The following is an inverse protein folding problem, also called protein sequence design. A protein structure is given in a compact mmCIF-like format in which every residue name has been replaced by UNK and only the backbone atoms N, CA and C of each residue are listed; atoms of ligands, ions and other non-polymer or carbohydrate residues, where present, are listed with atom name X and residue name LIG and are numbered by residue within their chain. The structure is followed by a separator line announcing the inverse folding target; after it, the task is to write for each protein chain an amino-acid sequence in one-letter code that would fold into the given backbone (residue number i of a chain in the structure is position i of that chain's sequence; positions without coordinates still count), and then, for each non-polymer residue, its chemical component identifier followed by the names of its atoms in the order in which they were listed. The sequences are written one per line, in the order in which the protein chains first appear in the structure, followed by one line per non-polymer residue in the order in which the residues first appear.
data_IF_050032941617
#
_entry.id   IF_050032941617
#
_cell.length_a   1.000
_cell.length_b   1.000
_cell.length_c   1.000
_cell.angle_alpha   90.00
_cell.angle_beta   90.00
_cell.angle_gamma   90.00
#
_symmetry.space_group_name_H-M   'P 1'
#
loop_
_entity.id
_entity.type
_entity.pdbx_description
1 polymer ?
#
# COMPACT_ATOMS: atom_id res chain seq x y z
N UNK A 1 -4.62 -18.87 -10.82
CA UNK A 1 -3.68 -17.94 -10.07
C UNK A 1 -3.59 -18.02 -8.44
N UNK A 2 -2.68 -18.39 -8.02
CA UNK A 2 -2.83 -18.70 -6.31
C UNK A 2 -3.09 -17.24 -5.69
N UNK A 3 -4.33 -17.59 -4.88
CA UNK A 3 -4.36 -15.97 -4.08
C UNK A 3 -3.54 -16.09 -3.49
N UNK A 4 -3.50 -14.43 -2.83
CA UNK A 4 -2.88 -14.02 -2.00
C UNK A 4 -2.86 -14.44 -0.48
N UNK A 5 -1.99 -14.96 -0.09
CA UNK A 5 -1.75 -15.87 1.47
C UNK A 5 -0.68 -15.09 2.24
N UNK A 6 -0.90 -15.37 3.36
CA UNK A 6 0.18 -15.30 5.03
C UNK A 6 1.43 -14.61 4.47
N UNK A 7 2.06 -16.30 3.55
CA UNK A 7 3.00 -16.22 3.37
C UNK A 7 4.03 -15.33 2.29
N UNK A 8 3.26 -14.65 1.35
CA UNK A 8 3.71 -13.70 0.72
C UNK A 8 4.15 -12.33 1.21
N UNK A 9 3.79 -12.80 2.58
CA UNK A 9 4.48 -11.65 3.37
C UNK A 9 4.98 -11.67 4.67
N UNK A 10 4.94 -12.81 5.24
CA UNK A 10 5.61 -12.96 6.37
C UNK A 10 7.34 -13.48 5.99
N UNK A 11 7.60 -14.17 5.11
CA UNK A 11 8.93 -13.61 5.27
C UNK A 11 9.78 -12.70 4.94
N UNK A 12 9.15 -11.53 4.71
CA UNK A 12 9.51 -10.24 4.45
C UNK A 12 9.58 -9.93 5.98
N UNK A 13 8.44 -10.05 6.53
CA UNK A 13 8.04 -9.78 8.19
C UNK A 13 9.15 -9.98 9.11
N UNK A 14 9.55 -11.47 9.00
CA UNK A 14 10.29 -11.64 9.72
C UNK A 14 11.70 -11.00 9.64
N UNK A 15 12.68 -11.41 8.33
CA UNK A 15 13.35 -10.32 7.99
C UNK A 15 13.95 -9.32 8.49
N UNK A 16 12.67 -8.42 8.51
CA UNK A 16 12.24 -6.86 8.80
C UNK A 16 12.50 -7.00 10.72
N UNK A 17 12.15 -8.02 11.16
CA UNK A 17 11.72 -7.64 12.46
C UNK A 17 12.83 -8.46 12.92
N UNK A 18 13.95 -9.29 12.37
CA UNK A 18 15.50 -9.85 12.35
C UNK A 18 16.31 -8.59 12.63
N UNK A 19 16.43 -7.72 11.55
CA UNK A 19 17.14 -6.59 11.49
C UNK A 19 16.92 -5.62 12.53
N UNK A 20 15.87 -5.42 12.74
CA UNK A 20 15.11 -3.98 14.29
C UNK A 20 15.42 -4.71 15.07
N UNK A 21 15.53 -6.06 15.51
CA UNK A 21 16.30 -6.87 16.82
C UNK A 21 17.40 -6.68 17.32
N UNK A 22 18.48 -6.61 15.46
CA UNK A 22 20.00 -6.65 15.75
C UNK A 22 20.22 -5.27 15.93
N UNK A 23 19.22 -3.96 15.46
CA UNK A 23 20.10 -2.90 15.75
C UNK A 23 19.57 -2.26 17.06
N UNK A 24 19.24 -2.89 18.40
CA UNK A 24 18.92 -2.08 19.20
C UNK A 24 20.30 -2.20 20.49
N UNK A 25 21.13 -2.64 20.07
CA UNK A 25 22.74 -2.56 20.14
C UNK A 25 23.49 -1.40 20.22
N UNK A 26 23.20 -0.64 18.84
CA UNK A 26 23.88 0.40 18.63
C UNK A 26 22.98 1.30 17.89
N UNK A 27 21.89 2.02 18.57
CA UNK A 27 20.63 2.45 17.87
C UNK A 27 21.14 4.07 16.83
N UNK A 28 22.04 4.76 17.67
CA UNK A 28 22.19 6.01 17.30
C UNK A 28 22.65 6.09 15.85
N UNK A 29 23.72 4.95 15.41
CA UNK A 29 24.01 4.40 13.50
C UNK A 29 22.67 3.99 12.97
N UNK A 30 21.48 3.75 13.42
CA UNK A 30 20.84 2.60 12.54
C UNK A 30 19.53 3.67 12.87
N UNK A 31 19.33 4.83 13.08
CA UNK A 31 17.87 5.39 13.15
C UNK A 31 17.10 5.93 12.16
N UNK A 32 17.71 5.82 11.17
CA UNK A 32 17.07 6.36 9.77
C UNK A 32 16.49 5.15 9.38
N UNK A 33 17.58 3.59 9.69
CA UNK A 33 17.25 2.42 8.86
C UNK A 33 15.97 2.26 9.79
N UNK A 34 16.08 2.27 11.29
CA UNK A 34 15.04 1.60 12.48
C UNK A 34 13.65 2.35 11.72
N UNK A 35 13.59 3.18 11.32
CA UNK A 35 12.54 4.22 11.04
C UNK A 35 11.71 3.36 9.66
N UNK A 36 12.63 3.10 8.72
CA UNK A 36 12.14 2.35 7.23
C UNK A 36 11.75 1.31 7.88
N UNK A 37 12.54 0.34 8.57
CA UNK A 37 12.18 -1.03 8.56
C UNK A 37 11.12 -0.92 9.53
N UNK A 38 10.74 0.02 10.52
CA UNK A 38 8.76 -0.07 11.43
C UNK A 38 8.16 0.41 10.24
N UNK A 39 8.18 1.03 9.17
CA UNK A 39 7.44 1.56 7.62
C UNK A 39 7.02 0.39 7.14
N UNK A 40 8.58 -0.02 7.04
CA UNK A 40 7.89 -1.42 6.28
C UNK A 40 6.97 -2.54 7.10
N UNK A 41 7.66 -2.67 8.13
CA UNK A 41 6.76 -3.84 9.24
C UNK A 41 5.56 -3.45 9.27
N UNK A 42 4.87 -2.39 9.61
CA UNK A 42 3.73 -1.58 9.93
C UNK A 42 2.95 -2.46 8.08
N UNK A 43 3.52 -1.65 7.06
CA UNK A 43 2.70 -2.09 5.96
C UNK A 43 2.61 -3.80 5.77
N UNK A 44 3.98 -4.35 5.52
CA UNK A 44 3.99 -5.88 5.63
C UNK A 44 2.78 -6.26 6.69
N UNK A 45 2.81 -6.21 7.61
CA UNK A 45 1.45 -6.32 8.77
C UNK A 45 0.58 -5.91 8.30
N UNK A 46 -0.10 -5.14 7.77
CA UNK A 46 -1.31 -4.57 7.20
C UNK A 46 -1.68 -5.78 6.15
N UNK A 47 -0.87 -6.10 5.14
CA UNK A 47 -0.90 -7.02 4.63
C UNK A 47 -0.93 -8.36 4.69
N UNK A 48 -0.34 -8.85 5.66
CA UNK A 48 -0.94 -9.83 6.11
C UNK A 48 -2.23 -10.37 6.96
N UNK A 49 -2.53 -8.94 7.69
CA UNK A 49 -4.32 -9.02 8.50
C UNK A 49 -5.10 -9.28 7.33
N UNK A 50 -4.88 -8.00 6.11
CA UNK A 50 -5.79 -8.12 4.77
C UNK A 50 -5.72 -9.91 4.05
N UNK A 51 -4.77 -10.54 3.87
CA UNK A 51 -4.60 -11.96 3.38
C UNK A 51 -5.12 -12.51 4.50
N UNK A 52 -5.16 -12.22 5.52
CA UNK A 52 -5.92 -13.63 6.69
C UNK A 52 -7.22 -13.29 6.79
N UNK A 53 -7.81 -12.46 6.12
CA UNK A 53 -9.44 -11.56 5.75
C UNK A 53 -9.70 -12.29 4.73
N UNK A 54 -10.62 -13.39 4.25
CA UNK A 54 -11.42 -13.41 3.17
C UNK A 54 -12.09 -12.58 2.72
N UNK A 55 -12.60 -11.25 3.67
CA UNK A 55 -12.95 -9.91 3.17
C UNK A 55 -12.21 -9.08 2.73
N UNK A 56 -10.99 -9.04 2.83
CA UNK A 56 -10.32 -7.84 2.56
C UNK A 56 -10.28 -7.49 0.69
N UNK A 57 -9.84 -6.28 0.70
CA UNK A 57 -9.73 -6.19 -0.72
C UNK A 57 -8.67 -6.25 -1.32
N UNK A 58 -7.27 -7.02 -0.17
CA UNK A 58 -6.25 -7.94 -0.80
C UNK A 58 -7.08 -9.15 -1.79
N UNK A 59 -7.88 -10.02 -0.87
CA UNK A 59 -8.55 -10.93 -0.87
C UNK A 59 -9.45 -11.23 -2.36
N UNK A 60 -10.60 -10.06 -2.55
CA UNK A 60 -11.20 -9.93 -3.42
C UNK A 60 -10.93 -9.35 -4.30
N UNK A 61 -10.29 -8.19 -4.09
CA UNK A 61 -10.12 -7.65 -5.61
C UNK A 61 -8.74 -7.37 -6.07
N UNK A 62 -8.02 -7.86 -5.72
CA UNK A 62 -6.21 -7.86 -5.85
C UNK A 62 -5.69 -9.13 -7.00
N UNK A 63 -6.04 -10.43 -6.88
CA UNK A 63 -5.75 -11.55 -6.69
C UNK A 63 -4.98 -11.67 -8.29
N UNK A 64 -5.23 -10.80 -8.99
CA UNK A 64 -4.03 -10.47 -10.38
C UNK A 64 -2.91 -9.87 -10.09
N UNK A 65 -2.72 -9.25 -9.14
CA UNK A 65 -1.38 -8.58 -8.31
C UNK A 65 -0.65 -9.68 -8.04
N UNK A 66 -0.50 -10.66 -7.47
CA UNK A 66 0.39 -10.92 -6.56
C UNK A 66 1.79 -11.21 -7.46
N UNK A 67 1.47 -11.32 -8.51
CA UNK A 67 2.99 -11.22 -9.33
C UNK A 67 3.46 -9.82 -9.34
N UNK A 68 2.97 -8.76 -9.49
CA UNK A 68 3.70 -7.22 -9.04
C UNK A 68 4.17 -7.50 -7.84
N UNK A 69 3.30 -8.03 -6.77
CA UNK A 69 4.19 -7.89 -5.63
C UNK A 69 5.48 -8.71 -5.44
N UNK A 70 5.36 -10.00 -5.49
CA UNK A 70 6.11 -11.04 -5.25
C UNK A 70 7.58 -9.98 -6.38
N UNK A 71 7.56 -8.97 -6.80
CA UNK A 71 8.57 -8.33 -7.27
C UNK A 71 9.05 -7.45 -7.01
N UNK A 72 8.32 -6.85 -5.92
CA UNK A 72 8.59 -5.91 -5.21
C UNK A 72 9.20 -6.71 -3.61
N UNK A 73 8.65 -7.51 -3.13
CA UNK A 73 9.04 -8.41 -1.94
C UNK A 73 10.49 -9.18 -2.35
N UNK A 74 11.15 -9.42 -3.46
CA UNK A 74 12.04 -10.16 -4.09
C UNK A 74 12.85 -9.03 -3.91
N UNK A 75 12.79 -7.73 -4.35
CA UNK A 75 13.52 -6.28 -4.31
C UNK A 75 13.90 -5.89 -2.74
N UNK A 76 12.68 -6.10 -2.06
CA UNK A 76 12.83 -5.90 -0.41
C UNK A 76 14.02 -6.56 0.13
N UNK A 77 13.29 -8.23 0.25
CA UNK A 77 13.62 -9.31 0.40
C UNK A 77 15.49 -9.13 -0.26
N UNK A 78 16.06 -9.01 -1.41
CA UNK A 78 17.86 -8.81 -1.40
C UNK A 78 18.26 -7.39 -0.53
N UNK A 79 17.73 -6.31 -0.29
CA UNK A 79 17.79 -5.13 0.14
C UNK A 79 18.04 -5.51 1.92
N UNK A 80 17.47 -6.17 2.26
CA UNK A 80 17.21 -6.49 3.34
C UNK A 80 18.53 -7.66 3.52
N UNK A 81 18.36 -8.62 3.37
CA UNK A 81 19.55 -9.39 3.71
C UNK A 81 21.18 -9.20 3.50
N UNK A 82 21.28 -7.65 2.44
CA UNK A 82 22.47 -6.99 2.27
C UNK A 82 22.66 -6.60 3.67
N UNK A 83 21.62 -5.52 3.85
CA UNK A 83 21.66 -4.94 5.45
C UNK A 83 22.02 -5.83 6.27
N UNK A 84 21.39 -7.14 6.30
CA UNK A 84 21.79 -7.96 7.51
C UNK A 84 23.33 -8.63 7.32
N UNK A 85 23.41 -8.53 6.42
CA UNK A 85 24.98 -8.91 6.22
C UNK A 85 26.02 -7.00 6.45
N UNK A 86 25.66 -6.87 5.59
CA UNK A 86 26.39 -5.48 6.20
C UNK A 86 26.66 -5.37 7.55
N UNK A 87 25.43 -5.84 8.59
CA UNK A 87 25.54 -5.45 10.08
C UNK A 87 26.39 -6.66 10.41
N UNK A 88 26.30 -7.96 10.21
CA UNK A 88 26.95 -9.31 10.57
C UNK A 88 28.31 -8.65 10.20
N UNK A 89 28.97 -8.07 8.76
CA UNK A 89 30.42 -7.71 9.03
C UNK A 89 31.19 -6.88 9.95
N UNK A 90 30.40 -5.83 10.16
CA UNK A 90 30.88 -4.45 11.34
C UNK A 90 30.85 -5.35 12.69
N UNK A 91 30.42 -6.49 12.92
CA UNK A 91 31.03 -7.54 13.96
C UNK A 91 31.91 -8.35 13.91
N UNK A 92 32.33 -8.26 12.96
CA UNK A 92 33.38 -9.49 12.23
C UNK A 92 34.74 -9.14 12.07
N UNK A 93 35.88 -9.60 12.93
CA UNK A 93 37.29 -9.32 12.55
C UNK A 93 37.97 -9.12 11.37
N UNK A 94 39.18 -8.12 11.04
CA UNK A 94 39.35 -8.09 9.79
C UNK A 94 39.87 -9.45 8.80
N UNK A 95 40.28 -10.36 9.04
CA UNK A 95 40.58 -11.37 9.15
C UNK A 95 39.08 -12.26 8.62
N UNK A 96 38.49 -12.60 9.09
CA UNK A 96 37.08 -13.07 9.07
C UNK A 96 36.63 -12.46 7.59
N UNK A 97 36.10 -10.89 7.92
CA UNK A 97 35.64 -9.82 6.98
C UNK A 97 36.29 -10.65 5.82
N UNK A 98 37.74 -10.76 5.16
CA UNK A 98 38.23 -10.71 4.31
C UNK A 98 38.27 -12.01 3.42
N UNK A 99 38.05 -13.19 4.39
CA UNK A 99 37.86 -14.44 3.97
C UNK A 99 36.68 -14.81 3.48
N UNK A 100 35.43 -14.46 3.79
CA UNK A 100 33.94 -14.54 4.05
C UNK A 100 33.31 -13.85 2.74
N UNK A 101 33.74 -12.52 2.54
CA UNK A 101 33.01 -11.76 1.68
C UNK A 101 33.74 -10.78 0.68
N UNK A 102 35.28 -11.11 0.46
CA UNK A 102 35.80 -10.29 -0.77
C UNK A 102 35.72 -9.19 -1.42
N UNK A 103 35.74 -8.66 -2.36
CA UNK A 103 36.14 -7.13 -2.27
C UNK A 103 34.37 -6.11 -3.41
N UNK A 104 34.48 -5.33 -2.46
CA UNK A 104 32.99 -4.34 -2.71
C UNK A 104 31.53 -5.05 -2.61
N UNK A 105 30.97 -5.18 -1.62
CA UNK A 105 29.12 -4.43 -1.00
C UNK A 105 28.99 -2.80 -1.40
N UNK A 106 27.83 -3.00 -1.71
CA UNK A 106 27.01 -1.64 -1.29
C UNK A 106 27.61 -1.02 0.06
N UNK A 107 27.67 -0.11 0.31
CA UNK A 107 27.73 1.06 1.65
C UNK A 107 26.43 0.58 2.35
N UNK A 108 26.55 0.86 3.61
CA UNK A 108 25.26 0.97 4.73
C UNK A 108 24.21 1.89 3.74
N UNK A 109 25.04 3.07 3.37
CA UNK A 109 24.43 4.50 3.00
C UNK A 109 23.46 3.70 1.93
N UNK A 110 24.34 3.23 1.29
CA UNK A 110 23.57 2.95 -0.36
C UNK A 110 22.15 2.13 -0.12
N UNK A 111 22.09 1.09 0.92
CA UNK A 111 21.50 -0.03 1.00
C UNK A 111 20.18 1.00 2.04
N UNK A 112 20.60 1.83 3.01
CA UNK A 112 19.38 2.84 3.52
C UNK A 112 18.49 3.12 2.72
N UNK A 113 19.37 3.66 1.46
CA UNK A 113 18.68 4.55 0.13
C UNK A 113 17.94 3.98 -0.48
N UNK A 114 18.69 2.25 -1.02
CA UNK A 114 17.39 1.61 -1.75
C UNK A 114 16.10 0.90 -1.09
N UNK A 115 16.20 1.04 0.51
CA UNK A 115 15.51 0.45 1.24
C UNK A 115 14.43 1.48 1.41
N UNK A 116 14.81 2.47 1.27
CA UNK A 116 13.82 3.96 1.23
C UNK A 116 12.91 4.09 -0.04
N UNK A 117 13.43 3.86 -1.00
CA UNK A 117 12.86 3.45 -2.37
C UNK A 117 11.92 2.19 -2.08
N UNK A 118 11.98 1.04 -1.79
CA UNK A 118 11.43 -0.04 -2.16
C UNK A 118 9.98 0.38 -0.69
N UNK A 119 10.29 0.98 0.19
CA UNK A 119 8.97 1.18 1.21
C UNK A 119 8.55 2.34 0.43
N UNK A 120 8.98 3.23 -0.62
CA UNK A 120 7.87 3.77 -1.53
C UNK A 120 7.28 2.68 -1.88
N UNK A 121 7.76 1.84 -2.77
CA UNK A 121 7.16 0.61 -3.71
C UNK A 121 6.28 0.46 -3.08
N UNK A 122 6.09 -0.29 -2.00
CA UNK A 122 5.21 -0.68 -1.09
C UNK A 122 3.98 0.09 -0.82
N UNK A 123 4.69 1.12 -0.10
CA UNK A 123 3.31 2.44 0.31
C UNK A 123 2.49 2.69 -0.94
N UNK A 124 3.27 2.55 -2.48
CA UNK A 124 2.64 2.40 -3.81
C UNK A 124 1.47 1.67 -4.02
N UNK A 125 1.98 0.12 -4.14
CA UNK A 125 0.97 -1.17 -3.56
C UNK A 125 -0.05 -0.54 -3.07
N UNK A 126 0.40 -0.76 -1.62
CA UNK A 126 -0.63 -0.71 -0.63
C UNK A 126 -1.61 0.34 -0.46
N UNK A 127 -1.68 1.68 -1.11
CA UNK A 127 -2.00 2.88 -1.31
C UNK A 127 -3.19 2.58 -2.94
N UNK A 128 -3.04 1.91 -3.65
CA UNK A 128 -3.09 1.14 -4.86
C UNK A 128 -4.19 0.13 -4.57
N UNK A 129 -4.25 -0.37 -3.78
CA UNK A 129 -5.44 -1.19 -3.22
C UNK A 129 -6.82 -0.76 -3.41
N UNK A 130 -7.67 -1.47 -3.90
CA UNK A 130 -9.00 -0.98 -4.24
C UNK A 130 -8.92 0.02 -5.63
N UNK A 131 -7.82 0.10 -6.07
CA UNK A 131 -7.87 1.25 -7.28
C UNK A 131 -7.97 0.20 -8.78
N UNK A 132 -9.41 0.81 -9.77
CA UNK A 132 -8.94 0.36 -10.90
C UNK A 132 -7.90 -0.02 -11.37
N UNK A 133 -7.52 -0.85 -12.39
CA UNK A 133 -6.40 -0.89 -13.53
C UNK A 133 -5.91 0.43 -13.88
N UNK A 134 -6.93 1.38 -14.31
CA UNK A 134 -6.33 2.45 -14.75
C UNK A 134 -6.65 3.66 -13.87
N UNK A 135 -6.76 3.75 -12.83
CA UNK A 135 -6.16 4.74 -11.64
C UNK A 135 -4.86 4.09 -11.34
N UNK A 136 -4.47 2.98 -11.33
CA UNK A 136 -3.24 2.20 -11.27
C UNK A 136 -1.91 2.97 -12.12
N UNK A 137 -2.84 3.05 -13.04
CA UNK A 137 -1.70 3.85 -14.03
C UNK A 137 -0.53 4.64 -13.77
N UNK A 138 -1.19 5.90 -13.43
CA UNK A 138 -0.85 7.63 -13.35
C UNK A 138 -1.07 7.78 -12.13
N UNK A 139 -0.41 8.74 -11.24
CA UNK A 139 -0.59 8.50 -9.68
C UNK A 139 -2.24 9.83 -9.75
N UNK A 140 -1.69 10.52 -10.62
CA UNK A 140 -3.20 11.48 -10.92
C UNK A 140 -4.30 10.95 -11.64
N UNK A 141 -4.52 10.10 -12.00
CA UNK A 141 -5.75 8.97 -12.40
C UNK A 141 -6.05 8.53 -11.19
N UNK A 142 -5.23 7.53 -10.07
CA UNK A 142 -5.10 6.97 -8.55
C UNK A 142 -6.07 8.10 -7.66
N UNK A 143 -5.42 9.23 -7.97
CA UNK A 143 -5.83 10.43 -6.72
C UNK A 143 -7.26 10.77 -7.89
N UNK A 144 -7.60 11.15 -8.79
CA UNK A 144 -9.11 11.40 -8.99
C UNK A 144 -10.12 10.05 -8.58
N UNK A 145 -9.61 9.09 -9.26
CA UNK A 145 -10.52 8.11 -8.73
C UNK A 145 -10.91 8.17 -6.98
N UNK A 146 -9.92 7.95 -6.31
CA UNK A 146 -10.06 7.94 -4.61
C UNK A 146 -10.95 8.96 -4.33
N UNK A 147 -10.96 10.35 -4.92
CA UNK A 147 -11.80 11.43 -4.89
C UNK A 147 -13.68 11.26 -5.13
N UNK A 148 -13.13 10.65 -6.47
CA UNK A 148 -14.38 10.04 -6.69
C UNK A 148 -15.17 8.81 -6.20
N UNK A 149 -14.07 8.12 -5.49
CA UNK A 149 -15.20 7.04 -4.40
C UNK A 149 -15.64 7.23 -3.38
N UNK A 150 -15.14 8.52 -2.57
CA UNK A 150 -15.54 9.51 -1.73
C UNK A 150 -16.67 10.19 -1.77
N UNK A 151 -17.03 10.41 -2.83
CA UNK A 151 -17.86 11.36 -3.49
C UNK A 151 -18.93 10.57 -3.65
N UNK A 152 -19.26 9.80 -4.38
CA UNK A 152 -19.92 8.73 -4.65
C UNK A 152 -20.46 7.93 -3.66
N UNK A 153 -19.71 7.49 -2.48
CA UNK A 153 -19.93 6.72 -1.24
C UNK A 153 -20.96 7.98 -0.27
N UNK A 154 -20.14 8.95 -0.19
CA UNK A 154 -20.98 10.49 0.65
C UNK A 154 -22.37 10.42 -0.16
N UNK A 155 -22.46 10.86 -1.53
CA UNK A 155 -23.90 10.76 -2.48
C UNK A 155 -25.19 9.60 -2.05
N UNK A 156 -24.22 8.41 -1.74
CA UNK A 156 -25.54 7.63 -1.45
C UNK A 156 -25.81 7.73 -0.07
N UNK A 157 -24.63 7.94 1.05
CA UNK A 157 -25.46 8.45 2.73
C UNK A 157 -26.25 9.37 2.72
N UNK A 158 -26.26 10.24 1.76
CA UNK A 158 -26.94 11.60 1.48
C UNK A 158 -25.88 12.43 1.91
N UNK A 159 -24.79 12.68 2.54
CA UNK A 159 -24.23 13.69 2.90
C UNK A 159 -23.66 14.49 2.42
N UNK A 160 -23.53 14.26 1.03
CA UNK A 160 -23.72 15.53 -0.37
C UNK A 160 -24.42 15.40 -1.38
N UNK A 161 -23.70 16.37 -2.38
CA UNK A 161 -24.94 16.70 -3.24
C UNK A 161 -24.50 15.78 -4.90
N UNK A 162 -25.52 15.20 -5.31
CA UNK A 162 -25.89 13.91 -6.42
C UNK A 162 -24.96 14.51 -7.33
N UNK A 163 -23.78 15.30 -7.66
CA UNK A 163 -22.78 15.21 -9.06
C UNK A 163 -22.20 13.89 -10.01
N UNK A 164 -21.75 13.06 -8.58
CA UNK A 164 -21.09 12.05 -9.34
C UNK A 164 -21.72 11.06 -9.78
N UNK A 165 -23.18 10.79 -8.90
CA UNK A 165 -24.21 9.98 -9.67
C UNK A 165 -24.74 10.50 -10.67
N UNK A 166 -25.18 11.77 -10.75
CA UNK A 166 -25.95 12.23 -11.83
C UNK A 166 -25.28 12.02 -12.86
N UNK A 167 -23.89 12.28 -13.09
CA UNK A 167 -22.55 12.88 -14.25
C UNK A 167 -22.80 10.79 -14.79
N UNK A 168 -22.87 9.93 -13.96
CA UNK A 168 -23.06 9.28 -14.63
C UNK A 168 -24.26 8.66 -15.66
N UNK A 169 -25.19 9.15 -15.15
CA UNK A 169 -26.35 8.70 -15.73
C UNK A 169 -27.08 9.52 -17.13
N UNK A 170 -26.31 11.05 -16.55
CA UNK A 170 -26.92 12.07 -17.98
C UNK A 170 -25.75 12.35 -18.64
N UNK A 171 -24.89 12.15 -18.64
CA UNK A 171 -23.57 12.57 -19.25
C UNK A 171 -23.44 13.99 -19.81
N UNK A 172 -24.66 14.71 -19.13
CA UNK A 172 -24.50 16.27 -19.30
C UNK A 172 -23.45 17.04 -18.89
N UNK A 173 -22.92 18.07 -20.08
CA UNK A 173 -21.48 18.67 -19.52
C UNK A 173 -22.05 19.92 -18.56
N UNK A 174 -23.22 19.86 -17.86
CA UNK A 174 -23.14 20.91 -16.55
C UNK A 174 -22.64 19.95 -15.81
N UNK A 175 -23.24 18.89 -15.52
CA UNK A 175 -23.02 18.14 -14.37
C UNK A 175 -21.51 17.73 -14.38
N UNK A 176 -21.26 17.10 -15.54
CA UNK A 176 -19.68 17.02 -15.69
C UNK A 176 -18.27 18.05 -15.25
N UNK A 177 -18.93 19.55 -15.17
CA UNK A 177 -18.59 20.57 -14.53
C UNK A 177 -18.25 20.92 -13.53
N UNK A 178 -19.32 20.27 -12.70
CA UNK A 178 -19.57 20.15 -11.25
C UNK A 178 -18.78 18.95 -10.58
N UNK A 179 -18.28 17.91 -11.51
CA UNK A 179 -17.46 16.83 -11.18
C UNK A 179 -16.57 17.54 -11.14
N UNK A 180 -16.04 18.05 -12.19
CA UNK A 180 -14.62 18.89 -12.75
C UNK A 180 -14.33 19.59 -11.19
N UNK A 181 -15.32 20.37 -10.68
CA UNK A 181 -14.77 21.49 -9.73
C UNK A 181 -15.35 20.89 -8.34
N UNK A 182 -15.35 20.06 -8.01
CA UNK A 182 -15.53 19.10 -6.98
C UNK A 182 -13.76 18.58 -6.68
N UNK A 183 -12.82 18.01 -8.18
CA UNK A 183 -11.61 17.42 -7.90
C UNK A 183 -11.13 18.65 -7.98
N UNK A 184 -10.98 19.65 -8.75
CA UNK A 184 -10.14 20.66 -8.57
C UNK A 184 -10.40 21.55 -6.86
N UNK A 185 -11.36 21.64 -6.40
CA UNK A 185 -11.53 21.96 -4.85
C UNK A 185 -10.59 20.64 -4.05
N UNK A 186 -10.97 19.38 -4.16
CA UNK A 186 -9.71 18.81 -3.76
C UNK A 186 -8.63 18.31 -4.21
N UNK A 187 -8.20 19.75 -5.14
CA UNK A 187 -6.87 19.85 -5.51
C UNK A 187 -6.33 19.07 -6.44
N UNK A 188 -7.04 18.84 -7.89
CA UNK A 188 -6.61 18.33 -8.73
C UNK A 188 -6.79 19.55 -9.73
N UNK A 189 -5.38 19.51 -10.29
CA UNK A 189 -5.26 20.71 -11.28
C UNK A 189 -5.97 21.08 -12.27
N UNK A 190 -6.11 21.98 -12.84
CA UNK A 190 -7.33 22.45 -14.00
C UNK A 190 -7.03 21.42 -15.56
N UNK A 191 -5.38 21.64 -15.45
CA UNK A 191 -4.67 20.98 -16.78
C UNK A 191 -4.41 19.51 -16.70
N UNK A 192 -4.62 19.12 -15.63
CA UNK A 192 -4.94 17.89 -15.38
C UNK A 192 -6.35 16.86 -15.57
N UNK A 193 -7.39 17.26 -15.21
CA UNK A 193 -8.33 17.42 -16.04
C UNK A 193 -8.58 17.46 -17.08
N UNK A 194 -8.42 18.49 -18.29
CA UNK A 194 -8.00 18.40 -19.77
C UNK A 194 -7.32 17.57 -20.15
N UNK A 195 -6.28 17.05 -19.74
CA UNK A 195 -5.37 15.90 -20.54
C UNK A 195 -5.89 14.99 -20.09
N UNK A 196 -6.78 14.22 -18.67
CA UNK A 196 -7.18 13.20 -18.77
C UNK A 196 -8.93 13.19 -19.00
N UNK A 197 -9.57 13.83 -19.15
CA UNK A 197 -11.12 14.05 -19.87
C UNK A 197 -11.52 12.75 -20.20
N UNK A 198 -11.24 12.42 -21.49
CA UNK A 198 -11.59 10.47 -21.53
C UNK A 198 -11.67 9.64 -20.68
N UNK A 199 -10.10 9.43 -19.82
CA UNK A 199 -10.21 8.56 -19.18
C UNK A 199 -10.71 8.79 -17.40
N UNK A 200 -10.84 10.23 -17.13
CA UNK A 200 -12.10 10.61 -16.19
C UNK A 200 -13.34 9.96 -16.29
N UNK A 201 -14.05 10.20 -17.81
CA UNK A 201 -15.05 9.16 -17.53
C UNK A 201 -15.09 7.94 -17.21
N UNK A 202 -14.41 7.24 -17.52
CA UNK A 202 -14.24 5.53 -17.69
C UNK A 202 -13.97 5.76 -16.22
N UNK A 203 -13.24 6.39 -15.72
CA UNK A 203 -12.89 6.18 -14.42
C UNK A 203 -14.41 6.51 -12.91
N UNK A 204 -15.09 7.47 -13.25
CA UNK A 204 -16.37 7.93 -12.87
C UNK A 204 -17.65 6.56 -13.02
N UNK A 205 -17.80 5.88 -14.10
CA UNK A 205 -17.96 4.39 -14.68
C UNK A 205 -17.82 3.41 -13.91
N UNK A 206 -16.64 3.03 -13.42
CA UNK A 206 -16.31 2.54 -12.57
C UNK A 206 -16.50 2.79 -11.47
N UNK A 207 -16.05 3.61 -11.07
CA UNK A 207 -16.96 3.95 -9.73
C UNK A 207 -17.78 4.13 -9.18
N UNK A 208 -19.06 4.74 -10.11
CA UNK A 208 -20.58 4.29 -9.80
C UNK A 208 -20.88 2.86 -10.18
N UNK A 209 -20.23 1.93 -10.62
CA UNK A 209 -20.49 0.97 -10.49
C UNK A 209 -19.74 -0.22 -9.46
N UNK A 210 -18.94 0.05 -9.53
CA UNK A 210 -17.95 -0.76 -8.25
C UNK A 210 -17.78 -0.09 -6.81
N UNK A 211 -17.96 1.21 -6.29
CA UNK A 211 -18.04 1.84 -5.20
C UNK A 211 -18.86 0.58 -4.33
N UNK A 212 -20.11 0.12 -4.41
CA UNK A 212 -21.32 0.25 -3.51
C UNK A 212 -20.26 -1.46 -2.64
N UNK A 213 -19.65 -2.20 -3.79
CA UNK A 213 -19.01 -3.48 -3.69
C UNK A 213 -18.07 -2.99 -2.63
N UNK A 214 -17.17 -2.46 -2.96
CA UNK A 214 -15.70 -1.68 -2.51
C UNK A 214 -16.17 -1.15 -0.64
N UNK A 215 -17.46 -0.43 -0.57
CA UNK A 215 -17.79 0.22 0.49
C UNK A 215 -18.04 -1.26 1.22
N UNK A 216 -18.79 -2.34 0.49
CA UNK A 216 -19.50 -3.42 1.61
C UNK A 216 -17.98 -4.45 2.18
N UNK A 217 -17.20 -4.59 1.12
CA UNK A 217 -15.91 -4.79 1.60
C UNK A 217 -14.82 -4.58 2.65
N UNK A 218 -15.06 -3.11 2.89
CA UNK A 218 -14.46 -2.33 4.08
C UNK A 218 -15.71 -2.41 4.53
N UNK A 219 -16.53 -2.31 4.85
CA UNK A 219 -17.54 -2.38 6.28
C UNK A 219 -17.01 -4.31 6.82
N UNK A 220 -17.31 -4.74 6.08
CA UNK A 220 -17.04 -6.03 6.47
C UNK A 220 -15.33 -6.49 7.21
N UNK A 221 -14.34 -6.11 6.37
CA UNK A 221 -13.23 -5.79 6.41
C UNK A 221 -13.26 -5.56 8.39
N UNK A 222 -13.90 -4.05 8.14
CA UNK A 222 -13.62 -3.50 9.51
C UNK A 222 -14.26 -4.41 10.68
N UNK A 223 -15.29 -4.39 10.66
CA UNK A 223 -16.48 -5.71 11.76
C UNK A 223 -15.40 -6.85 11.84
N UNK A 224 -14.70 -7.53 10.55
CA UNK A 224 -13.90 -8.43 10.82
C UNK A 224 -12.90 -8.20 12.20
N UNK A 225 -11.98 -7.26 11.81
CA UNK A 225 -11.11 -6.29 12.63
C UNK A 225 -11.27 -6.13 14.19
N UNK A 226 -12.67 -5.42 13.99
CA UNK A 226 -13.33 -5.78 15.89
C UNK A 226 -13.52 -6.55 16.59
N UNK A 227 -14.05 -7.56 15.34
CA UNK A 227 -14.48 -8.81 16.08
C UNK A 227 -13.40 -9.38 16.88
N UNK A 228 -12.30 -8.99 15.83
CA UNK A 228 -10.56 -10.12 16.31
C UNK A 228 -9.69 -9.05 17.22
N UNK A 229 -10.35 -8.28 17.83
CA UNK A 229 -9.67 -7.12 19.14
C UNK A 229 -10.64 -7.13 20.16
N UNK A 230 -11.84 -7.44 19.95
CA UNK A 230 -12.72 -8.09 21.00
C UNK A 230 -12.47 -9.04 21.71
N UNK A 231 -12.04 -10.33 21.24
CA UNK A 231 -11.72 -11.30 21.38
C UNK A 231 -10.58 -11.27 21.96
N UNK A 232 -9.22 -10.64 21.78
CA UNK A 232 -8.38 -10.61 23.06
C UNK A 232 -8.37 -10.04 23.85
N UNK A 233 -9.34 -8.90 24.09
CA UNK A 233 -9.89 -8.47 25.38
C UNK A 233 -10.22 -9.10 26.31
N UNK A 234 -10.97 -10.57 26.13
CA UNK A 234 -11.98 -11.41 26.96
C UNK A 234 -10.47 -12.30 27.78
N UNK A 235 -9.51 -12.86 26.10
CA UNK A 235 -8.58 -13.79 26.92
C UNK A 235 -7.56 -13.52 27.82
N UNK A 236 -7.33 -11.97 28.22
CA UNK A 236 -6.39 -11.62 29.18
C UNK A 236 -7.02 -11.94 31.06
N UNK A 237 -8.20 -12.55 31.26
CA UNK A 237 -8.72 -12.84 32.20
C UNK A 237 -8.77 -14.50 32.61
N UNK A 238 -8.09 -15.20 32.67
CA UNK A 238 -8.53 -16.57 32.90
C UNK A 238 -6.60 -17.02 33.62
#
# INVERSE_FOLDING_TARGET
MPDFSIEDFHAANQLVSNILASTRTAPKKYLDLQANLQSLRQLLKELELQAKNPFSILRQRCQDRRREWMGIVDSVGNTLCDIQDNMKRASMSAWARWFRYGRKRASLKTLKQELRLEVSDVERFVRSLGLSPLGRQEPVLGRMERLLLEEAREERTGERSMAVLAAHETNDPVVWREVSRILMRSGVAEEELWKHDARLKQLLHWVVKNEPDITAVLEMQDVDFEKKDSGRRYSQKA
#
